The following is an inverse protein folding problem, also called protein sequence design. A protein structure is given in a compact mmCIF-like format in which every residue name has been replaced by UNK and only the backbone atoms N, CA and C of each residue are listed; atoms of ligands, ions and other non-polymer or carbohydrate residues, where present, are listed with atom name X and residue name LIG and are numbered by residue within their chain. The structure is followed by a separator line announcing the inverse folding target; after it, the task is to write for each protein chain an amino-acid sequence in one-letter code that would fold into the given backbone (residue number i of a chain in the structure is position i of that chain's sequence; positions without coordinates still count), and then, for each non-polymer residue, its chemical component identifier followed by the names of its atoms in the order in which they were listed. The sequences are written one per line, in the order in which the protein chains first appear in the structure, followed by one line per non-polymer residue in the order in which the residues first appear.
data_IF_025369035694
#
_entry.id   IF_025369035694
#
_cell.length_a   1.000
_cell.length_b   1.000
_cell.length_c   1.000
_cell.angle_alpha   90.00
_cell.angle_beta   90.00
_cell.angle_gamma   90.00
#
_symmetry.space_group_name_H-M   'P 1'
#
loop_
_entity.id
_entity.type
_entity.pdbx_description
1 polymer ?
#
# COMPACT_ATOMS: atom_id res chain seq x y z
N UNK A 1 26.81 20.03 24.85
CA UNK A 1 26.94 19.72 23.78
C UNK A 1 25.58 19.14 23.66
N UNK A 2 24.44 20.35 22.89
CA UNK A 2 23.58 19.59 22.45
C UNK A 2 23.64 19.28 21.23
N UNK A 3 23.32 17.76 20.67
CA UNK A 3 23.25 16.89 19.60
C UNK A 3 21.93 17.37 19.32
N UNK A 4 21.65 18.31 17.93
CA UNK A 4 20.85 19.12 17.16
C UNK A 4 20.20 17.30 16.74
N UNK A 5 19.18 16.92 16.98
CA UNK A 5 18.45 16.28 16.14
C UNK A 5 17.80 16.52 14.70
N UNK A 6 18.64 16.07 13.74
CA UNK A 6 18.15 16.62 12.52
C UNK A 6 16.95 15.53 12.16
N UNK A 7 15.76 16.54 12.36
CA UNK A 7 14.57 16.50 11.83
C UNK A 7 14.56 16.28 10.56
N UNK A 8 15.02 14.97 9.55
CA UNK A 8 14.78 14.70 8.13
C UNK A 8 13.38 15.26 8.13
N UNK A 9 12.84 16.57 7.54
CA UNK A 9 11.73 16.40 7.01
C UNK A 9 11.80 16.15 6.05
N UNK A 10 10.89 14.56 6.19
CA UNK A 10 10.54 14.10 4.85
C UNK A 10 9.31 15.09 4.53
N UNK A 11 9.40 15.47 2.89
CA UNK A 11 8.44 16.13 2.44
C UNK A 11 7.31 14.97 1.87
N UNK A 12 6.13 15.12 2.89
CA UNK A 12 5.24 14.64 2.55
C UNK A 12 4.85 15.10 1.26
N UNK A 13 5.22 14.64 -0.07
CA UNK A 13 4.56 15.01 -1.40
C UNK A 13 2.26 14.30 -1.17
N UNK A 14 2.03 15.99 -0.67
CA UNK A 14 0.64 15.56 -1.77
C UNK A 14 0.16 15.35 -2.39
N UNK A 15 -0.11 14.43 -3.06
CA UNK A 15 -0.86 13.28 -4.24
C UNK A 15 -2.14 14.62 -4.95
N UNK A 16 -2.03 14.13 -6.28
CA UNK A 16 -3.46 14.87 -6.31
C UNK A 16 -4.64 13.79 -5.93
N UNK A 17 -5.44 14.15 -6.21
CA UNK A 17 -6.84 13.32 -5.92
C UNK A 17 -6.91 12.05 -6.48
N UNK A 18 -6.29 11.69 -7.70
CA UNK A 18 -6.47 11.02 -8.50
C UNK A 18 -4.94 9.64 -8.41
N UNK A 19 -4.21 10.05 -8.63
CA UNK A 19 -2.66 9.62 -8.18
C UNK A 19 -2.94 8.92 -6.52
N UNK A 20 -3.92 9.49 -5.46
CA UNK A 20 -3.71 9.32 -4.34
C UNK A 20 -4.76 8.02 -4.33
N UNK A 21 -5.60 7.63 -5.23
CA UNK A 21 -6.50 6.92 -5.59
C UNK A 21 -6.09 5.50 -5.77
N UNK A 22 -5.08 6.04 -6.89
CA UNK A 22 -4.30 4.85 -7.94
C UNK A 22 -3.38 4.27 -6.66
N UNK A 23 -2.74 4.76 -6.34
CA UNK A 23 -1.95 4.54 -5.10
C UNK A 23 -2.82 3.75 -3.86
N UNK A 24 -3.47 4.02 -3.73
CA UNK A 24 -4.40 2.77 -2.58
C UNK A 24 -4.92 1.97 -3.01
N UNK A 25 -5.36 2.48 -4.67
CA UNK A 25 -5.55 1.05 -4.90
C UNK A 25 -4.62 -0.29 -5.50
N UNK A 26 -3.54 0.02 -6.05
CA UNK A 26 -2.03 -0.70 -5.49
C UNK A 26 -1.87 -1.24 -4.48
N UNK A 27 -1.98 -0.77 -3.39
CA UNK A 27 -1.44 -1.35 -2.13
C UNK A 27 -2.88 -2.01 -1.97
N UNK A 28 -3.48 -1.69 -1.87
CA UNK A 28 -4.85 -2.76 -1.38
C UNK A 28 -4.68 -3.98 -2.01
N UNK A 29 -4.55 -3.41 -3.48
CA UNK A 29 -4.40 -5.16 -4.63
C UNK A 29 -2.71 -5.73 -3.88
N UNK A 30 -1.52 -5.24 -3.81
CA UNK A 30 -0.74 -5.77 -2.70
C UNK A 30 -1.06 -6.29 -1.72
N UNK A 31 -1.97 -5.76 -0.66
CA UNK A 31 -2.12 -6.66 0.38
C UNK A 31 -2.98 -7.62 0.44
N UNK A 32 -3.93 -8.09 -0.85
CA UNK A 32 -4.67 -8.97 -0.92
C UNK A 32 -4.29 -10.23 -1.34
N UNK A 33 -2.79 -9.87 -2.28
CA UNK A 33 -1.97 -10.66 -2.52
C UNK A 33 -0.86 -11.79 -1.59
N UNK A 34 -0.28 -10.62 -0.48
CA UNK A 34 0.41 -10.77 0.21
C UNK A 34 -0.30 -11.66 1.11
N UNK A 35 -1.66 -11.54 1.26
CA UNK A 35 -2.31 -12.38 1.87
C UNK A 35 -3.00 -13.95 1.35
N UNK A 36 -2.51 -14.31 0.16
CA UNK A 36 -2.47 -15.37 -0.51
C UNK A 36 -4.10 -15.33 -0.76
N UNK A 37 -4.81 -14.29 -1.12
CA UNK A 37 -6.12 -14.30 -0.65
C UNK A 37 -6.67 -14.56 -2.59
N UNK A 38 -7.88 -14.48 -3.09
CA UNK A 38 -8.24 -14.64 -4.45
C UNK A 38 -8.90 -13.26 -3.79
N UNK A 39 -9.33 -12.24 -5.24
CA UNK A 39 -10.35 -11.19 -5.14
C UNK A 39 -11.24 -11.29 -4.86
N UNK A 40 -12.11 -12.42 -5.45
CA UNK A 40 -13.74 -12.64 -4.87
C UNK A 40 -13.44 -12.81 -3.45
N UNK A 41 -12.83 -13.51 -2.85
CA UNK A 41 -12.78 -13.40 -1.22
C UNK A 41 -12.85 -12.18 -0.45
N UNK A 42 -12.02 -11.26 -0.93
CA UNK A 42 -11.60 -10.07 -0.66
C UNK A 42 -12.89 -9.43 -0.39
N UNK A 43 -13.40 -9.10 -1.67
CA UNK A 43 -14.36 -8.82 -2.12
C UNK A 43 -15.84 -8.99 -1.41
N UNK A 44 -15.79 -10.10 -1.40
CA UNK A 44 -17.06 -10.63 0.10
C UNK A 44 -16.74 -10.38 1.39
N UNK A 45 -15.96 -10.68 1.19
CA UNK A 45 -15.30 -9.98 3.36
C UNK A 45 -15.31 -8.46 3.30
N UNK A 46 -15.37 -7.94 2.46
CA UNK A 46 -15.19 -6.22 1.94
C UNK A 46 -16.98 -5.96 1.88
N UNK A 47 -17.76 -6.63 1.48
CA UNK A 47 -19.49 -6.64 0.98
C UNK A 47 -19.53 -6.02 -0.16
N UNK A 48 -18.74 -5.79 -1.55
CA UNK A 48 -18.50 -5.12 -2.35
C UNK A 48 -18.83 -6.31 -3.53
N UNK A 49 -18.95 -5.89 -4.86
CA UNK A 49 -18.79 -7.44 -5.96
C UNK A 49 -17.41 -6.84 -6.71
N UNK A 50 -17.29 -8.04 -6.79
CA UNK A 50 -15.60 -7.72 -7.36
C UNK A 50 -15.37 -6.68 -8.77
N UNK A 51 -16.57 -6.31 -9.02
CA UNK A 51 -16.41 -4.58 -10.23
C UNK A 51 -15.97 -3.58 -9.11
N UNK A 52 -16.83 -3.45 -8.39
CA UNK A 52 -16.58 -2.20 -7.29
C UNK A 52 -14.78 -2.41 -6.79
N UNK A 53 -14.36 -3.93 -5.88
CA UNK A 53 -13.02 -3.93 -5.96
C UNK A 53 -12.22 -3.61 -7.20
N UNK A 54 -12.40 -3.93 -8.13
CA UNK A 54 -11.70 -3.90 -9.40
C UNK A 54 -11.36 -2.21 -9.97
N UNK A 55 -13.01 -1.27 -9.78
CA UNK A 55 -12.75 -0.51 -9.88
C UNK A 55 -11.46 0.79 -8.89
N UNK A 56 -11.76 0.02 -7.20
CA UNK A 56 -11.09 0.66 -6.42
C UNK A 56 -9.50 0.26 -6.54
N UNK A 57 -9.07 -0.96 -6.94
CA UNK A 57 -7.77 -1.10 -7.29
C UNK A 57 -7.08 -0.68 -8.47
N UNK A 58 -7.79 0.06 -9.56
CA UNK A 58 -7.35 0.69 -10.65
C UNK A 58 -7.15 2.42 -10.26
N UNK A 59 -7.81 2.39 -9.36
CA UNK A 59 -7.63 4.07 -8.79
C UNK A 59 -9.49 5.18 -9.49
N UNK A 60 -10.36 4.40 -10.16
CA UNK A 60 -11.09 4.66 -11.03
C UNK A 60 -12.53 4.95 -9.88
N UNK A 61 -12.31 4.57 -8.81
CA UNK A 61 -13.03 5.13 -7.63
C UNK A 61 -12.46 5.31 -6.19
N UNK A 62 -12.86 5.55 -5.39
CA UNK A 62 -12.08 5.64 -3.82
C UNK A 62 -12.41 4.81 -3.03
N UNK A 63 -12.23 3.62 -2.68
CA UNK A 63 -12.56 2.97 -1.53
C UNK A 63 -13.07 3.22 -0.23
N UNK A 64 -13.79 2.53 -0.20
CA UNK A 64 -15.55 2.75 1.13
C UNK A 64 -14.58 2.37 2.30
N UNK A 65 -13.96 3.51 3.41
CA UNK A 65 -13.62 3.36 4.53
C UNK A 65 -14.16 2.09 5.39
N UNK A 66 -15.81 2.25 5.40
CA UNK A 66 -16.36 0.57 5.91
C UNK A 66 -16.06 -0.60 5.63
N UNK A 67 -16.12 -0.74 4.33
CA UNK A 67 -15.54 -1.82 3.09
C UNK A 67 -14.06 -2.32 3.84
N UNK A 68 -13.02 -1.12 3.76
CA UNK A 68 -11.76 -1.51 4.14
C UNK A 68 -11.76 -1.81 5.88
N UNK A 69 -12.66 -1.27 7.04
CA UNK A 69 -12.80 -1.67 7.97
C UNK A 69 -13.34 -3.38 8.17
N UNK A 70 -13.72 -3.35 7.11
CA UNK A 70 -14.56 -4.54 7.58
C UNK A 70 -13.31 -5.94 7.18
N UNK A 71 -12.64 -5.70 5.90
CA UNK A 71 -11.14 -6.34 5.58
C UNK A 71 -10.21 -6.59 6.83
N UNK A 72 -10.03 -5.35 7.67
CA UNK A 72 -9.29 -5.20 8.46
C UNK A 72 -9.72 -6.13 9.83
N UNK A 73 -10.61 -5.88 10.16
CA UNK A 73 -11.12 -6.90 11.38
C UNK A 73 -11.27 -8.11 10.73
N UNK A 74 -11.14 -8.79 9.40
CA UNK A 74 -10.89 -10.17 9.24
C UNK A 74 -9.71 -10.50 9.27
N UNK A 75 -8.86 -9.71 8.20
CA UNK A 75 -7.32 -9.98 7.80
C UNK A 75 -6.14 -9.26 8.70
N UNK A 76 -6.54 -8.31 9.33
CA UNK A 76 -5.49 -7.68 9.70
C UNK A 76 -4.65 -6.22 8.83
N UNK A 77 -5.60 -6.15 7.98
CA UNK A 77 -5.02 -5.01 6.81
C UNK A 77 -5.42 -3.66 7.69
N UNK A 78 -4.01 -2.71 7.76
CA UNK A 78 -4.05 -1.76 8.28
C UNK A 78 -4.42 -0.70 7.14
N UNK A 79 -5.36 0.64 7.78
CA UNK A 79 -5.76 1.56 6.95
C UNK A 79 -4.26 2.15 6.71
N UNK A 80 -3.43 2.73 7.79
CA UNK A 80 -2.31 3.13 7.34
C UNK A 80 -1.29 2.45 6.40
N UNK A 81 -1.76 1.45 6.16
CA UNK A 81 -0.80 0.96 4.87
C UNK A 81 -1.24 1.54 3.91
N UNK A 82 -2.54 0.88 3.99
CA UNK A 82 -3.83 1.22 2.30
C UNK A 82 -3.42 2.67 2.06
N UNK A 83 -3.86 3.74 3.02
CA UNK A 83 -3.86 4.86 2.41
C UNK A 83 -2.75 5.83 2.84
N UNK A 84 -2.13 5.22 3.61
CA UNK A 84 -0.62 6.72 3.97
C UNK A 84 0.71 5.64 3.77
N UNK A 85 0.56 4.24 2.81
CA UNK A 85 1.55 3.43 2.79
C UNK A 85 2.74 3.15 4.58
N UNK A 86 2.16 3.32 5.45
CA UNK A 86 2.92 2.82 6.57
C UNK A 86 2.85 1.32 6.72
N UNK A 87 3.27 0.30 6.73
CA UNK A 87 3.45 -0.76 6.65
C UNK A 87 3.90 -1.63 8.09
N UNK A 88 4.05 -0.85 8.97
CA UNK A 88 4.48 -0.76 10.42
C UNK A 88 3.14 -1.39 12.04
N UNK A 89 2.04 -1.35 11.16
CA UNK A 89 1.21 -2.10 11.53
C UNK A 89 0.87 -3.06 11.20
N UNK A 90 1.07 -3.75 10.19
CA UNK A 90 0.81 -4.97 9.39
C UNK A 90 1.37 -6.07 10.02
N UNK A 91 0.76 -7.56 10.34
CA UNK A 91 1.46 -8.87 10.33
C UNK A 91 2.96 -8.95 10.41
N UNK A 92 3.68 -9.18 11.07
CA UNK A 92 5.10 -9.55 10.62
C UNK A 92 5.95 -9.47 9.17
N UNK A 93 4.97 -10.99 9.09
CA UNK A 93 5.14 -12.08 7.99
C UNK A 93 4.49 -11.08 6.59
N UNK A 94 3.65 -10.17 6.89
CA UNK A 94 3.69 -9.24 5.50
C UNK A 94 4.78 -8.02 5.22
N UNK A 95 4.67 -7.79 6.78
CA UNK A 95 5.66 -6.87 7.00
C UNK A 95 7.03 -7.04 6.32
N UNK A 96 7.68 -7.71 6.30
CA UNK A 96 8.91 -8.70 6.10
C UNK A 96 9.02 -8.82 4.90
N UNK A 97 8.01 -8.96 3.79
CA UNK A 97 7.90 -9.47 2.57
C UNK A 97 7.58 -8.08 1.50
N UNK A 98 6.97 -7.01 2.22
CA UNK A 98 6.69 -5.31 2.03
C UNK A 98 8.61 -4.85 2.07
N UNK A 99 8.87 -5.04 2.88
CA UNK A 99 10.75 -4.38 3.24
C UNK A 99 11.67 -5.20 2.03
N UNK A 100 11.52 -6.67 1.96
CA UNK A 100 12.35 -7.11 1.32
C UNK A 100 11.94 -6.65 -0.16
N UNK A 101 10.82 -6.24 -0.55
CA UNK A 101 10.52 -5.89 -2.06
C UNK A 101 11.11 -4.47 -2.42
N UNK A 102 10.57 -3.87 -1.66
CA UNK A 102 11.91 -2.30 -1.18
C UNK A 102 12.80 -2.50 -1.53
N UNK A 103 13.68 -2.74 -0.11
CA UNK A 103 15.45 -3.25 -0.48
C UNK A 103 15.54 -3.82 -1.91
N UNK A 104 14.54 -4.76 -2.86
CA UNK A 104 15.29 -4.90 -3.51
C UNK A 104 14.87 -4.15 -4.96
N UNK A 105 13.95 -3.79 -4.72
CA UNK A 105 13.32 -2.92 -5.73
C UNK A 105 14.52 -1.58 -6.35
N UNK A 106 14.63 -1.02 -5.14
CA UNK A 106 15.70 0.12 -5.05
C UNK A 106 17.45 -0.34 -5.48
N UNK A 107 17.47 -2.13 -5.45
CA UNK A 107 18.75 -2.11 -6.30
C UNK A 107 18.64 -2.37 -7.83
N UNK A 108 17.44 -2.33 -8.32
CA UNK A 108 17.13 -2.39 -9.87
C UNK A 108 17.16 -1.12 -9.77
N UNK A 109 17.17 0.17 -9.52
CA UNK A 109 16.73 1.61 -9.55
C UNK A 109 18.01 2.30 -9.79
N UNK A 110 19.34 1.41 -9.34
CA UNK A 110 20.73 2.29 -9.14
C UNK A 110 21.32 2.04 -10.52
N UNK A 111 21.03 0.44 -10.60
CA UNK A 111 22.37 0.49 -12.24
C UNK A 111 22.23 1.15 -13.46
N UNK A 112 21.03 1.37 -13.71
CA UNK A 112 20.38 1.91 -15.00
C UNK A 112 20.81 3.60 -14.98
N UNK A 113 21.46 4.29 -14.80
CA UNK A 113 21.56 5.39 -14.14
C UNK A 113 23.45 5.39 -14.53
N UNK A 114 24.27 4.17 -15.22
CA UNK A 114 25.75 4.80 -15.43
C UNK A 114 25.58 3.96 -16.97
N UNK A 115 24.96 4.27 -17.96
CA UNK A 115 25.32 3.51 -19.03
C UNK A 115 24.91 4.68 -20.46
N UNK A 116 25.22 5.46 -19.83
CA UNK A 116 25.30 6.74 -21.23
C UNK A 116 26.43 7.53 -20.49
N UNK A 117 28.02 7.52 -21.13
CA UNK A 117 28.66 8.15 -21.22
C UNK A 117 29.48 7.91 -21.85
#
# INVERSE_FOLDING_TARGET
MQRGDTIMTMQVEILSLSDYQVTCGHRLRRAIELLGMAFTEAAAIMGVSKGVLNHWMSGNHPIQPYALYRLSRARNVTFDYVFLGDWSGLPHHLASQLEAEILSGQKHSSESAHSDA
#
